data_IF_541574118978
#
_entry.id   IF_541574118978
#
_cell.length_a   1.000
_cell.length_b   1.000
_cell.length_c   1.000
_cell.angle_alpha   90.00
_cell.angle_beta   90.00
_cell.angle_gamma   90.00
#
_symmetry.space_group_name_H-M   'P 1'
#
loop_
_entity.id
_entity.type
_entity.pdbx_description
1 polymer ?
#
# COMPACT_ATOMS: atom_id res chain seq x y z
N UNK A 1 1.26 -32.67 -2.12
CA UNK A 1 1.84 -31.41 -2.09
C UNK A 1 2.20 -30.32 -3.36
N UNK A 2 1.36 -29.68 -3.87
CA UNK A 2 1.92 -29.11 -5.40
C UNK A 2 2.22 -27.55 -5.03
N UNK A 3 2.98 -27.51 -5.70
CA UNK A 3 4.12 -25.41 -5.31
C UNK A 3 4.33 -25.10 -6.89
N UNK A 4 3.73 -23.98 -7.16
CA UNK A 4 3.99 -23.31 -8.14
C UNK A 4 4.80 -21.99 -7.83
N UNK A 5 5.45 -21.97 -9.39
CA UNK A 5 6.31 -20.14 -9.20
C UNK A 5 5.37 -19.49 -9.86
N UNK A 6 4.87 -18.29 -9.99
CA UNK A 6 4.33 -17.74 -10.55
C UNK A 6 4.66 -15.73 -10.66
N UNK A 7 4.17 -15.05 -11.29
CA UNK A 7 4.53 -13.39 -10.93
C UNK A 7 4.17 -12.91 -11.93
N UNK A 8 4.38 -11.51 -12.68
CA UNK A 8 4.69 -10.72 -13.53
C UNK A 8 5.18 -9.38 -13.68
N UNK A 9 5.92 -9.20 -14.71
CA UNK A 9 7.19 -8.50 -15.04
C UNK A 9 6.11 -6.95 -16.04
N UNK A 10 6.04 -5.94 -15.65
CA UNK A 10 5.09 -5.14 -16.39
C UNK A 10 6.30 -3.22 -15.71
N UNK A 11 6.78 -3.32 -17.23
CA UNK A 11 7.92 -2.48 -17.40
C UNK A 11 6.96 -1.03 -18.82
N UNK A 12 7.45 0.42 -18.53
CA UNK A 12 6.92 0.99 -19.66
C UNK A 12 7.60 2.04 -19.43
N UNK A 13 7.49 3.19 -20.62
CA UNK A 13 8.24 4.58 -20.29
C UNK A 13 7.06 5.62 -20.17
N UNK A 14 7.52 6.59 -19.22
CA UNK A 14 6.13 7.66 -18.51
C UNK A 14 6.73 9.10 -18.52
N UNK A 15 6.05 9.70 -19.05
CA UNK A 15 6.11 11.23 -19.04
C UNK A 15 5.61 12.11 -18.07
N UNK A 16 6.27 12.84 -17.26
CA UNK A 16 5.45 13.55 -16.39
C UNK A 16 5.77 15.37 -16.42
N UNK A 17 5.03 16.02 -16.00
CA UNK A 17 4.73 17.37 -15.94
C UNK A 17 4.40 18.06 -14.79
N UNK A 18 5.22 19.04 -13.82
CA UNK A 18 5.13 19.00 -12.60
C UNK A 18 5.22 20.85 -12.85
N UNK A 19 3.43 21.18 -12.45
CA UNK A 19 3.53 22.92 -12.42
C UNK A 19 3.83 22.50 -10.48
N UNK A 20 4.52 23.46 -10.35
CA UNK A 20 4.47 23.91 -8.68
C UNK A 20 4.30 25.16 -8.70
N UNK A 21 3.00 25.79 -7.99
CA UNK A 21 2.81 26.89 -7.50
C UNK A 21 2.98 27.60 -6.15
N UNK A 22 4.12 28.25 -5.94
CA UNK A 22 4.46 28.46 -5.04
C UNK A 22 3.39 29.62 -4.37
N UNK A 23 2.81 29.71 -3.33
CA UNK A 23 2.04 30.45 -2.40
C UNK A 23 3.31 31.13 -1.50
N UNK A 24 3.80 32.29 -1.74
CA UNK A 24 5.07 32.40 -0.40
C UNK A 24 3.90 34.07 0.53
N UNK A 25 3.94 33.63 1.76
CA UNK A 25 3.26 34.51 2.30
C UNK A 25 4.63 36.11 2.40
N UNK A 26 3.53 36.85 2.70
CA UNK A 26 4.44 38.55 1.97
C UNK A 26 5.57 38.78 3.36
N UNK A 27 6.45 38.72 3.40
CA UNK A 27 6.78 39.78 4.85
C UNK A 27 6.25 41.19 5.06
N UNK A 28 6.14 41.20 6.21
CA UNK A 28 5.22 42.31 6.69
C UNK A 28 6.28 43.33 6.42
N UNK A 29 6.22 44.08 5.42
CA UNK A 29 6.91 45.30 5.55
C UNK A 29 5.90 46.36 4.89
N UNK A 30 5.12 47.00 5.77
CA UNK A 30 4.18 48.06 5.28
C UNK A 30 3.98 48.38 4.16
N UNK A 31 2.61 48.73 4.05
CA UNK A 31 1.90 49.85 3.09
C UNK A 31 1.39 48.69 1.51
N UNK A 32 0.31 49.15 1.45
CA UNK A 32 -0.56 48.39 0.23
C UNK A 32 -1.05 47.12 -0.26
N UNK A 33 -2.69 46.99 0.37
CA UNK A 33 -3.42 45.78 -0.47
C UNK A 33 -2.68 44.55 -1.32
N UNK A 34 -2.94 43.63 -0.12
CA UNK A 34 -2.75 42.09 -0.59
C UNK A 34 -3.17 41.61 -1.62
N UNK A 35 -2.09 41.57 -2.32
CA UNK A 35 -2.08 40.42 -3.35
C UNK A 35 -1.13 39.23 -3.10
N UNK A 36 -1.82 38.11 -2.72
CA UNK A 36 -0.47 36.78 -2.38
C UNK A 36 0.41 37.11 -3.97
N UNK A 37 1.34 36.93 -3.89
CA UNK A 37 2.51 36.73 -5.24
C UNK A 37 2.67 35.31 -5.22
N UNK A 38 1.97 34.90 -6.37
CA UNK A 38 1.78 33.57 -6.95
C UNK A 38 2.96 33.49 -7.75
N UNK A 39 3.92 32.97 -7.60
CA UNK A 39 5.23 32.33 -8.62
C UNK A 39 5.23 30.96 -8.86
N UNK A 40 4.88 30.57 -10.47
CA UNK A 40 5.27 29.68 -11.29
C UNK A 40 6.92 29.26 -11.54
N UNK A 41 6.74 28.21 -10.80
CA UNK A 41 8.17 27.64 -11.28
C UNK A 41 8.27 27.20 -12.60
N UNK A 42 9.21 27.08 -13.15
CA UNK A 42 9.47 26.65 -15.22
C UNK A 42 9.17 24.62 -14.90
N UNK A 43 7.90 24.31 -15.56
CA UNK A 43 7.82 23.14 -15.25
C UNK A 43 8.70 22.35 -16.41
N UNK A 44 9.52 21.13 -16.32
CA UNK A 44 9.40 20.58 -17.50
C UNK A 44 9.27 19.37 -17.29
N UNK A 45 8.91 18.66 -18.83
CA UNK A 45 8.36 17.33 -18.94
C UNK A 45 9.70 16.59 -18.47
N UNK A 46 9.41 15.12 -17.70
CA UNK A 46 10.46 14.09 -17.42
C UNK A 46 10.15 12.95 -17.95
N UNK A 47 11.01 12.84 -18.50
CA UNK A 47 10.53 11.01 -19.26
C UNK A 47 11.70 10.06 -18.43
N UNK A 48 11.01 8.97 -17.84
CA UNK A 48 11.30 8.06 -17.04
C UNK A 48 10.99 6.34 -17.78
N UNK A 49 12.38 5.31 -17.50
CA UNK A 49 11.48 4.12 -17.65
C UNK A 49 11.27 3.92 -16.52
N UNK A 50 10.18 2.96 -16.21
CA UNK A 50 9.53 2.99 -14.82
C UNK A 50 8.99 1.36 -14.45
N UNK A 51 9.13 0.85 -14.05
CA UNK A 51 8.75 -0.58 -13.29
C UNK A 51 7.20 -0.31 -13.24
N UNK A 52 5.96 -1.32 -13.19
CA UNK A 52 4.42 -0.96 -13.03
C UNK A 52 4.43 -1.78 -11.92
N UNK A 53 4.80 -2.02 -11.20
CA UNK A 53 4.45 -3.12 -9.92
C UNK A 53 4.46 -4.62 -10.18
N UNK A 54 6.05 -4.59 -10.84
CA UNK A 54 6.49 -6.25 -10.88
C UNK A 54 6.71 -7.40 -10.02
N UNK A 55 6.12 -8.35 -9.78
CA UNK A 55 6.34 -9.03 -8.91
C UNK A 55 6.51 -10.79 -8.96
N UNK A 56 6.99 -11.44 -8.06
CA UNK A 56 7.19 -12.96 -8.35
C UNK A 56 6.61 -13.63 -7.37
N UNK A 57 5.78 -14.58 -7.29
CA UNK A 57 4.82 -15.52 -6.07
C UNK A 57 5.70 -16.81 -6.17
N UNK A 58 5.18 -17.64 -4.44
CA UNK A 58 5.22 -18.90 -4.52
C UNK A 58 3.94 -18.89 -3.87
N UNK A 59 3.26 -20.27 -4.18
CA UNK A 59 1.98 -20.64 -3.32
C UNK A 59 2.13 -22.14 -3.65
N UNK A 60 1.10 -22.85 -3.21
CA UNK A 60 1.42 -24.18 -2.61
C UNK A 60 -0.30 -24.85 -2.08
N UNK A 61 -0.65 -26.06 -2.44
CA UNK A 61 -1.50 -26.30 -1.64
C UNK A 61 -1.00 -28.02 -1.29
N UNK A 62 -1.59 -28.69 -0.47
CA UNK A 62 -1.35 -29.97 0.45
C UNK A 62 -3.18 -30.25 0.72
N UNK A 63 -3.41 -31.75 0.06
CA UNK A 63 -4.50 -32.25 0.35
C UNK A 63 -4.84 -33.05 1.66
N UNK A 64 -5.41 -32.81 2.45
CA UNK A 64 -5.03 -33.16 3.79
C UNK A 64 -6.63 -34.23 4.29
N UNK A 65 -6.96 -34.74 3.49
CA UNK A 65 -7.88 -35.93 3.39
C UNK A 65 -9.36 -35.17 3.49
N UNK A 66 -10.33 -35.62 2.66
CA UNK A 66 -11.95 -35.48 3.74
C UNK A 66 -12.36 -34.18 2.57
N UNK A 67 -11.46 -33.61 1.63
CA UNK A 67 -11.91 -32.46 1.22
C UNK A 67 -11.25 -30.86 2.09
N UNK A 68 -10.88 -31.14 2.76
CA UNK A 68 -9.82 -30.41 3.34
C UNK A 68 -8.04 -30.28 2.76
N UNK A 69 -7.67 -29.03 2.63
CA UNK A 69 -6.79 -28.52 1.85
C UNK A 69 -5.70 -27.45 2.58
N UNK A 70 -4.73 -27.74 3.10
CA UNK A 70 -3.86 -26.32 3.54
C UNK A 70 -3.40 -25.81 2.56
N UNK A 71 -3.32 -24.10 2.47
CA UNK A 71 -2.99 -22.83 0.92
C UNK A 71 -2.12 -22.11 1.44
N UNK A 72 -1.52 -22.06 0.60
CA UNK A 72 0.12 -21.04 1.27
C UNK A 72 0.09 -20.37 0.25
N UNK A 73 0.56 -18.98 0.25
CA UNK A 73 0.88 -18.45 -0.50
C UNK A 73 2.41 -17.19 -0.07
N UNK A 74 3.42 -17.11 -1.09
CA UNK A 74 4.45 -15.85 -0.46
C UNK A 74 4.51 -14.83 -1.66
N UNK A 75 4.51 -13.78 -1.80
CA UNK A 75 4.71 -12.76 -2.58
C UNK A 75 5.68 -11.69 -2.95
N UNK A 76 5.97 -11.48 -3.61
CA UNK A 76 7.31 -10.12 -3.37
C UNK A 76 7.53 -9.82 -4.27
N UNK A 77 7.34 -7.98 -4.41
CA UNK A 77 7.91 -7.00 -5.58
C UNK A 77 9.00 -7.26 -6.02
N UNK A 78 9.13 -7.46 -7.14
CA UNK A 78 10.66 -7.41 -7.81
C UNK A 78 10.62 -6.26 -8.66
N UNK A 79 10.79 -4.89 -9.11
CA UNK A 79 11.14 -4.06 -9.94
C UNK A 79 12.19 -4.17 -10.79
N UNK A 80 11.72 -4.01 -12.37
CA UNK A 80 12.69 -4.20 -13.59
C UNK A 80 14.04 -3.20 -13.26
N UNK A 81 13.25 -1.75 -12.71
CA UNK A 81 14.33 -0.89 -12.91
C UNK A 81 15.67 -0.52 -12.17
N UNK A 82 15.54 -1.56 -10.78
CA UNK A 82 16.60 -1.35 -9.98
C UNK A 82 16.32 -1.18 -8.46
N UNK A 83 16.56 -1.61 -7.12
CA UNK A 83 15.74 -1.48 -6.67
C UNK A 83 14.58 -2.02 -6.10
N UNK A 84 14.01 -2.77 -4.68
CA UNK A 84 12.66 -3.68 -4.88
C UNK A 84 13.00 -3.57 -3.21
N UNK A 85 11.90 -4.65 -3.31
CA UNK A 85 11.78 -4.33 -1.45
C UNK A 85 12.45 -5.33 -0.82
N UNK A 86 13.62 -4.62 0.18
CA UNK A 86 14.48 -5.49 0.83
C UNK A 86 14.03 -6.49 2.12
N UNK A 87 12.85 -6.85 2.08
CA UNK A 87 12.06 -8.17 2.71
C UNK A 87 11.14 -8.57 1.85
N UNK A 88 11.17 -9.80 2.14
CA UNK A 88 10.45 -11.04 1.42
C UNK A 88 8.97 -11.14 1.73
N UNK A 89 7.68 -11.21 1.20
CA UNK A 89 5.94 -11.17 1.80
C UNK A 89 5.93 -9.66 1.71
N UNK A 90 6.23 -8.64 0.76
CA UNK A 90 5.77 -7.49 1.25
C UNK A 90 4.34 -7.33 0.15
N UNK A 91 3.89 -8.25 -0.55
CA UNK A 91 2.75 -8.77 -1.24
C UNK A 91 1.99 -9.57 -0.31
N UNK A 92 0.88 -9.72 -1.15
CA UNK A 92 0.24 -10.95 -0.72
C UNK A 92 0.61 -12.67 -0.09
N UNK A 93 1.13 -12.54 1.04
CA UNK A 93 1.58 -13.97 1.63
C UNK A 93 1.06 -14.56 2.76
N UNK A 94 0.25 -15.21 2.39
CA UNK A 94 -0.40 -16.33 4.09
C UNK A 94 0.02 -18.49 3.82
N UNK A 95 -0.68 -18.08 5.18
CA UNK A 95 -1.10 -19.72 5.16
C UNK A 95 -2.53 -19.67 5.40
N UNK A 96 -2.94 -20.78 5.21
CA UNK A 96 -4.64 -20.89 5.65
C UNK A 96 -4.97 -22.57 5.28
N UNK A 97 -6.88 -22.59 5.49
CA UNK A 97 -7.63 -24.18 4.90
C UNK A 97 -8.43 -23.77 4.29
N UNK A 98 -8.03 -24.42 3.65
CA UNK A 98 -9.73 -24.85 2.32
C UNK A 98 -10.41 -25.64 2.25
N UNK A 99 -11.54 -25.46 1.88
CA UNK A 99 -12.81 -26.96 1.82
C UNK A 99 -13.75 -26.38 1.14
N UNK A 100 -14.69 -27.12 1.98
CA UNK A 100 -16.46 -27.38 1.51
C UNK A 100 -16.83 -25.82 2.17
N UNK A 101 -16.28 -25.88 3.61
CA UNK A 101 -16.86 -24.84 4.44
C UNK A 101 -16.45 -23.11 3.88
N UNK A 102 -14.99 -23.08 2.77
CA UNK A 102 -14.48 -22.24 2.32
C UNK A 102 -13.17 -21.86 2.14
N UNK A 103 -12.94 -20.56 2.72
CA UNK A 103 -11.13 -20.65 2.96
C UNK A 103 -10.99 -19.38 3.89
N UNK A 104 -9.70 -20.20 4.76
CA UNK A 104 -9.16 -19.15 5.93
C UNK A 104 -7.97 -18.90 5.73
N UNK A 105 -7.55 -17.77 6.00
CA UNK A 105 -6.45 -16.98 5.79
C UNK A 105 -5.70 -16.46 6.91
N UNK A 106 -4.50 -16.26 7.21
CA UNK A 106 -3.93 -16.03 8.10
C UNK A 106 -2.26 -15.38 7.59
N UNK A 107 -1.98 -14.06 7.57
CA UNK A 107 -1.03 -13.29 7.08
C UNK A 107 -0.93 -12.09 6.68
N UNK A 108 -0.80 -11.25 5.79
CA UNK A 108 -0.85 -9.93 4.97
C UNK A 108 -1.93 -10.53 4.19
N UNK A 109 -2.81 -10.24 4.16
CA UNK A 109 -4.02 -10.58 3.15
C UNK A 109 -4.68 -9.36 2.57
N UNK A 110 -5.04 -8.90 1.39
CA UNK A 110 -5.84 -7.89 1.08
C UNK A 110 -7.47 -8.22 1.81
N UNK A 111 -7.65 -6.46 1.60
CA UNK A 111 -8.67 -6.59 2.50
C UNK A 111 -10.14 -6.52 1.03
N UNK A 112 -11.18 -6.01 0.93
CA UNK A 112 -12.19 -6.36 0.69
C UNK A 112 -12.19 -4.68 -0.76
N UNK A 113 -11.42 -3.49 0.35
CA UNK A 113 -11.16 -2.70 -1.41
C UNK A 113 -10.38 -2.63 -2.23
N UNK A 114 -9.17 -3.58 -1.79
CA UNK A 114 -8.29 -3.98 -2.05
C UNK A 114 -8.75 -5.09 -3.40
N UNK A 115 -9.63 -6.21 -3.27
CA UNK A 115 -10.15 -6.46 -4.45
C UNK A 115 -10.68 -5.75 -5.56
N UNK A 116 -11.85 -4.89 -4.71
CA UNK A 116 -12.57 -4.48 -5.54
C UNK A 116 -11.62 -3.02 -6.09
N UNK A 117 -10.44 -2.81 -5.63
CA UNK A 117 -9.90 -1.79 -6.71
C UNK A 117 -9.27 -1.99 -7.88
N UNK A 118 -8.94 -3.34 -8.20
CA UNK A 118 -8.81 -3.89 -9.59
C UNK A 118 -9.76 -3.37 -10.92
N UNK A 119 -11.04 -3.32 -10.38
CA UNK A 119 -12.36 -3.24 -10.65
C UNK A 119 -12.69 -1.77 -11.10
N UNK A 120 -12.12 -0.74 -10.07
CA UNK A 120 -11.87 0.19 -10.08
C UNK A 120 -11.04 1.11 -10.77
N UNK A 121 -10.11 1.01 -10.83
CA UNK A 121 -8.92 1.30 -11.60
C UNK A 121 -7.77 -0.23 -12.45
N UNK A 122 -8.03 -0.69 -13.48
CA UNK A 122 -7.27 -1.49 -14.20
C UNK A 122 -6.26 -0.96 -14.93
N UNK A 123 -5.48 0.39 -14.26
CA UNK A 123 -4.15 0.83 -15.02
C UNK A 123 -2.93 0.67 -14.73
N UNK A 124 -2.13 -0.10 -15.19
CA UNK A 124 -1.02 -0.18 -14.73
C UNK A 124 0.19 1.26 -14.96
N UNK A 125 1.01 1.55 -13.62
CA UNK A 125 1.12 2.68 -13.58
C UNK A 125 2.10 2.71 -12.95
N UNK A 126 3.03 3.93 -12.42
CA UNK A 126 4.26 3.89 -11.26
C UNK A 126 4.13 5.72 -11.30
N UNK A 127 2.83 6.25 -11.44
CA UNK A 127 2.41 7.58 -11.27
C UNK A 127 1.57 8.02 -10.86
N UNK A 128 0.83 8.79 -9.79
CA UNK A 128 0.00 9.40 -9.26
C UNK A 128 -0.79 10.22 -10.06
N UNK A 129 -0.50 10.38 -11.33
CA UNK A 129 -0.99 11.77 -11.63
C UNK A 129 -1.52 11.57 -13.53
N UNK A 130 -1.34 10.70 -13.74
CA UNK A 130 -1.58 10.04 -15.53
C UNK A 130 -2.20 8.84 -15.00
N UNK A 131 -3.67 9.08 -15.32
CA UNK A 131 -4.46 7.73 -15.09
C UNK A 131 -4.92 6.85 -14.35
N UNK A 132 -4.74 6.83 -12.75
CA UNK A 132 -4.94 6.27 -11.78
C UNK A 132 -5.87 6.83 -11.34
N UNK A 133 -7.34 6.58 -10.85
CA UNK A 133 -8.46 6.62 -9.73
C UNK A 133 -8.00 6.40 -8.47
N UNK A 134 -6.56 6.63 -8.64
CA UNK A 134 -6.00 6.09 -7.17
C UNK A 134 -6.60 6.77 -5.75
N UNK A 135 -7.71 7.95 -6.05
CA UNK A 135 -8.11 8.66 -4.70
C UNK A 135 -9.28 7.41 -4.24
N UNK A 136 -9.73 6.42 -5.28
CA UNK A 136 -10.44 5.73 -4.71
C UNK A 136 -10.01 4.37 -4.09
N UNK A 137 -8.36 4.09 -4.45
CA UNK A 137 -7.58 3.16 -3.87
C UNK A 137 -7.30 3.70 -2.44
N UNK A 138 -7.73 4.28 -1.73
CA UNK A 138 -7.16 4.67 -0.60
C UNK A 138 -7.23 3.78 0.94
N UNK A 139 -7.85 2.93 0.53
CA UNK A 139 -8.47 2.01 1.45
C UNK A 139 -7.64 0.99 1.37
N UNK A 140 -7.11 0.53 -0.37
CA UNK A 140 -6.10 -0.93 -0.28
C UNK A 140 -4.97 -1.19 0.39
N UNK A 141 -5.73 -1.39 1.88
CA UNK A 141 -4.06 -1.82 3.05
C UNK A 141 -4.61 -3.31 2.49
N UNK A 142 -3.13 -3.69 3.06
CA UNK A 142 -2.61 -5.20 2.79
C UNK A 142 -2.17 -5.72 4.52
N UNK A 143 -3.02 -5.51 5.75
CA UNK A 143 -2.92 -5.71 7.18
C UNK A 143 -2.63 -6.96 7.29
N UNK A 144 -1.59 -7.69 8.48
CA UNK A 144 -1.62 -8.88 8.84
C UNK A 144 -2.44 -9.04 9.42
N UNK A 145 -3.60 -10.15 9.33
CA UNK A 145 -5.06 -10.43 9.80
C UNK A 145 -5.24 -11.48 9.42
N UNK A 146 -6.36 -11.90 9.75
CA UNK A 146 -7.43 -13.43 9.70
C UNK A 146 -8.45 -12.95 8.77
N UNK A 147 -8.72 -13.84 7.31
CA UNK A 147 -9.75 -13.41 6.75
C UNK A 147 -10.55 -14.69 6.53
N UNK A 148 -11.80 -14.90 6.47
CA UNK A 148 -12.75 -15.52 5.99
C UNK A 148 -13.52 -15.43 4.76
N UNK A 149 -13.58 -16.81 4.13
CA UNK A 149 -13.89 -16.00 2.37
C UNK A 149 -15.31 -17.07 1.99
N UNK A 150 -16.07 -17.04 2.28
CA UNK A 150 -17.33 -18.44 2.42
C UNK A 150 -17.35 -19.25 0.43
N UNK A 151 -17.93 -19.99 0.39
CA UNK A 151 -18.07 -20.60 -0.25
C UNK A 151 -19.14 -19.89 -1.45
N UNK A 152 -18.94 -20.23 -2.83
CA UNK A 152 -20.96 -19.33 -3.45
C UNK A 152 -21.72 -20.48 -3.31
N UNK A 153 -22.68 -19.58 -2.67
CA UNK A 153 -24.02 -20.23 -2.42
C UNK A 153 -24.96 -19.42 -3.15
N UNK A 154 -25.40 -19.93 -4.57
CA UNK A 154 -26.51 -19.46 -5.42
C UNK A 154 -26.24 -17.71 -5.87
N UNK A 155 -25.26 -18.15 -6.27
CA UNK A 155 -24.63 -16.70 -6.80
C UNK A 155 -24.10 -15.67 -5.75
N UNK A 156 -24.06 -16.10 -4.82
CA UNK A 156 -23.83 -15.31 -3.47
C UNK A 156 -22.46 -15.67 -3.02
N UNK A 157 -21.36 -14.92 -2.42
CA UNK A 157 -20.29 -14.97 -1.41
C UNK A 157 -20.66 -13.82 -0.73
N UNK A 158 -19.37 -13.71 0.26
CA UNK A 158 -19.38 -13.30 1.10
C UNK A 158 -17.79 -13.40 2.66
N UNK A 159 -17.13 -12.21 2.43
CA UNK A 159 -15.90 -12.37 3.36
C UNK A 159 -16.24 -11.59 4.53
N UNK A 160 -15.10 -12.13 6.01
CA UNK A 160 -15.05 -11.16 7.05
C UNK A 160 -13.10 -11.20 7.77
N UNK A 161 -13.27 -10.18 7.66
CA UNK A 161 -11.11 -10.15 8.09
C UNK A 161 -11.49 -9.24 9.19
N UNK A 162 -10.57 -9.52 9.93
CA UNK A 162 -10.18 -9.01 11.20
C UNK A 162 -8.80 -9.25 11.96
N UNK A 163 -8.20 -7.76 11.77
CA UNK A 163 -7.02 -7.22 12.25
C UNK A 163 -6.71 -6.81 13.80
N UNK A 164 -6.18 -7.77 14.43
CA UNK A 164 -5.59 -7.66 15.86
C UNK A 164 -5.14 -6.09 15.81
N UNK A 165 -5.24 -5.24 17.27
CA UNK A 165 -5.20 -4.09 17.89
C UNK A 165 -3.54 -4.12 17.18
N UNK A 166 -2.92 -5.24 17.72
CA UNK A 166 -1.27 -5.53 17.95
C UNK A 166 -0.56 -5.44 16.43
N UNK A 167 -1.42 -5.90 14.99
CA UNK A 167 -1.28 -5.87 14.10
C UNK A 167 -1.73 -4.61 13.23
N UNK A 168 -3.11 -3.94 13.52
CA UNK A 168 -3.19 -2.21 13.45
C UNK A 168 -1.95 -1.74 13.58
N UNK A 169 -1.93 -0.61 12.16
CA UNK A 169 -1.18 0.67 12.91
C UNK A 169 -1.52 1.06 13.61
N UNK A 170 -0.11 0.84 14.66
CA UNK A 170 0.12 1.81 15.75
C UNK A 170 1.13 2.85 16.00
N UNK A 171 0.34 4.00 16.12
CA UNK A 171 1.34 5.21 15.88
C UNK A 171 2.26 5.48 16.97
N UNK A 172 3.11 4.64 17.09
CA UNK A 172 4.27 4.87 17.86
C UNK A 172 5.34 5.20 17.21
N UNK A 173 6.03 6.47 17.10
CA UNK A 173 6.92 6.74 16.69
C UNK A 173 8.07 7.55 17.87
N UNK A 174 9.13 6.13 18.10
CA UNK A 174 10.31 6.44 18.57
C UNK A 174 10.67 7.45 18.80
N UNK A 175 11.68 8.06 20.30
CA UNK A 175 12.07 8.93 20.22
C UNK A 175 13.12 9.69 19.54
N UNK A 176 13.15 10.35 18.69
CA UNK A 176 14.86 10.80 17.91
C UNK A 176 15.32 12.56 18.20
N UNK A 177 16.38 12.21 17.57
CA UNK A 177 16.90 13.71 17.67
C UNK A 177 17.37 14.13 15.99
N UNK A 178 16.91 15.27 15.90
CA UNK A 178 16.97 16.10 14.60
C UNK A 178 17.27 17.10 14.85
N UNK A 179 18.77 17.18 13.30
CA UNK A 179 19.89 18.21 13.68
C UNK A 179 19.37 19.51 12.34
N UNK A 180 19.03 20.57 12.46
CA UNK A 180 18.73 21.52 11.34
C UNK A 180 20.11 22.33 11.15
N UNK A 181 20.64 22.35 10.12
CA UNK A 181 21.74 23.57 10.07
C UNK A 181 20.80 24.42 8.97
N UNK A 182 21.02 25.85 9.84
CA UNK A 182 20.61 27.26 9.34
C UNK A 182 22.05 28.18 9.10
N UNK A 183 22.43 28.34 8.09
CA UNK A 183 23.71 28.97 7.93
C UNK A 183 25.21 28.52 8.79
N UNK A 184 26.05 28.90 9.39
CA UNK A 184 27.05 28.27 10.27
C UNK A 184 25.98 27.44 11.71
N UNK A 185 25.11 27.72 11.93
CA UNK A 185 24.23 27.46 13.08
C UNK A 185 23.66 25.88 12.89
N UNK A 186 24.00 25.17 13.99
CA UNK A 186 23.61 24.05 14.00
C UNK A 186 22.56 23.77 15.19
N UNK A 187 21.35 23.86 15.21
CA UNK A 187 20.16 23.61 15.94
C UNK A 187 19.92 21.81 16.35
N UNK A 188 20.14 21.47 17.53
CA UNK A 188 19.57 19.41 17.40
C UNK A 188 18.43 20.12 18.62
N UNK A 189 17.50 19.62 18.17
CA UNK A 189 15.76 19.08 18.94
C UNK A 189 15.96 17.79 19.11
N UNK A 190 15.38 17.36 20.47
CA UNK A 190 14.97 16.12 20.73
C UNK A 190 13.39 16.50 20.40
N UNK A 191 13.08 15.34 19.53
CA UNK A 191 11.47 14.92 19.02
C UNK A 191 11.06 13.66 20.17
N UNK A 192 10.43 13.98 20.92
CA UNK A 192 9.83 12.93 22.07
C UNK A 192 9.02 11.82 20.87
N UNK A 193 9.33 10.58 21.77
CA UNK A 193 8.28 9.76 21.19
C UNK A 193 6.66 10.24 21.27
N UNK A 194 5.86 9.77 20.14
CA UNK A 194 4.60 9.92 20.08
C UNK A 194 4.18 8.48 20.31
N UNK A 195 3.90 8.15 21.15
CA UNK A 195 2.97 7.16 21.72
C UNK A 195 1.24 6.99 21.32
N UNK A 196 0.87 6.96 19.75
CA UNK A 196 -0.45 7.00 19.22
C UNK A 196 -0.92 6.59 20.26
N UNK A 197 -2.38 6.65 20.11
CA UNK A 197 -3.23 5.82 21.13
C UNK A 197 -3.30 4.13 20.39
N UNK A 198 -3.47 3.46 21.30
CA UNK A 198 -2.95 1.69 21.09
C UNK A 198 -3.74 1.44 19.54
N UNK A 199 -3.33 0.31 18.86
CA UNK A 199 -4.08 0.11 17.46
C UNK A 199 -5.25 0.06 17.87
N UNK A 200 -6.79 0.20 17.35
CA UNK A 200 -7.39 -0.46 17.45
C UNK A 200 -7.82 -1.43 16.90
N UNK A 201 -8.50 -3.18 16.93
CA UNK A 201 -8.96 -3.95 16.27
C UNK A 201 -9.99 -3.25 15.37
N UNK A 202 -9.62 -3.86 13.70
CA UNK A 202 -10.39 -3.46 12.82
C UNK A 202 -10.93 -4.79 12.00
N UNK A 203 -12.30 -4.26 11.91
CA UNK A 203 -12.84 -5.36 11.28
C UNK A 203 -13.66 -4.83 9.61
N UNK A 204 -13.35 -5.65 8.47
CA UNK A 204 -13.94 -5.61 7.40
C UNK A 204 -14.68 -6.58 6.96
N UNK A 205 -15.92 -6.40 6.56
CA UNK A 205 -16.96 -7.36 5.72
C UNK A 205 -17.58 -7.17 4.59
N UNK A 206 -17.60 -8.29 3.48
CA UNK A 206 -18.56 -7.46 2.49
C UNK A 206 -18.89 -8.33 1.83
N UNK A 207 -20.07 -8.41 0.75
CA UNK A 207 -20.72 -9.30 -0.21
C UNK A 207 -19.86 -9.43 -1.61
N UNK A 208 -19.92 -10.10 -1.85
CA UNK A 208 -19.87 -10.36 -3.47
C UNK A 208 -20.67 -11.35 -4.30
#
# INVERSE_FOLDING_TARGET
ADVSLYGEIKAGVEGRNYQLQLTEAQAANGGASGQVKVTKAKSRIRTKISDFGSFIGFKGSEDLGEGLKAVWQLEQDVSVAGGGATQWGNRESFIGLAGEFGTLRAGRVANQFDDASQAIDPWDSNNDVASQLGIFKRHDDMPVSVRYDSPEFSGFSGSVQFVPAQNSKSAYKPAYWTTVNTGSATTTTFVPAVVGKPGSDVYYAGLN
#
